data_IF_773777309076
#
_entry.id   IF_773777309076
#
_cell.length_a   1.000
_cell.length_b   1.000
_cell.length_c   1.000
_cell.angle_alpha   90.00
_cell.angle_beta   90.00
_cell.angle_gamma   90.00
#
_symmetry.space_group_name_H-M   'P 1'
#
loop_
_entity.id
_entity.type
_entity.pdbx_description
1 polymer ?
#
# COMPACT_ATOMS: atom_id res chain seq x y z
N UNK A 1 -11.52 8.30 -38.19
CA UNK A 1 -10.87 8.02 -37.37
C UNK A 1 -11.61 6.72 -36.44
N UNK A 2 -11.64 5.93 -36.86
CA UNK A 2 -11.81 3.98 -36.03
C UNK A 2 -11.22 4.22 -34.14
N UNK A 3 -11.85 4.60 -33.55
CA UNK A 3 -11.90 4.79 -32.35
C UNK A 3 -12.46 3.59 -31.67
N UNK A 4 -11.28 2.58 -30.69
CA UNK A 4 -10.99 1.86 -30.79
C UNK A 4 -11.35 1.48 -28.86
N UNK A 5 -12.37 0.77 -28.29
CA UNK A 5 -12.93 0.82 -26.92
C UNK A 5 -12.84 -0.65 -26.48
N UNK A 6 -12.61 -0.53 -25.20
CA UNK A 6 -11.92 -1.74 -24.35
C UNK A 6 -13.62 -2.20 -23.83
N UNK A 7 -14.05 -3.28 -24.26
CA UNK A 7 -15.17 -3.81 -23.22
C UNK A 7 -14.79 -4.87 -22.03
N UNK A 8 -15.84 -4.96 -21.26
CA UNK A 8 -15.77 -5.76 -19.85
C UNK A 8 -17.06 -5.95 -19.63
N UNK A 9 -16.94 -7.57 -20.02
CA UNK A 9 -18.32 -8.27 -20.06
C UNK A 9 -18.57 -9.20 -18.53
N UNK A 10 -19.39 -8.65 -18.23
CA UNK A 10 -19.72 -8.60 -16.63
C UNK A 10 -21.31 -9.99 -17.06
N UNK A 11 -20.93 -11.64 -16.91
CA UNK A 11 -22.40 -12.51 -16.64
C UNK A 11 -22.99 -12.50 -15.37
N UNK A 12 -24.75 -12.52 -15.68
CA UNK A 12 -25.21 -12.09 -14.50
C UNK A 12 -25.64 -13.68 -14.40
N UNK A 13 -25.12 -14.10 -12.65
CA UNK A 13 -25.59 -15.46 -12.39
C UNK A 13 -26.96 -15.38 -11.34
N UNK A 14 -27.73 -15.81 -11.75
CA UNK A 14 -29.16 -16.62 -11.14
C UNK A 14 -30.04 -15.39 -11.97
N UNK A 15 -31.33 -15.20 -11.40
CA UNK A 15 -32.63 -14.62 -11.29
C UNK A 15 -33.55 -14.41 -10.21
N UNK A 16 -32.47 -14.46 -8.72
CA UNK A 16 -33.15 -14.67 -7.42
C UNK A 16 -33.37 -13.07 -7.22
N UNK A 17 -33.81 -12.51 -6.07
CA UNK A 17 -34.28 -10.84 -5.46
C UNK A 17 -33.22 -10.86 -5.32
N UNK A 18 -31.83 -11.35 -4.54
CA UNK A 18 -30.81 -11.05 -4.48
C UNK A 18 -29.73 -11.06 -5.43
N UNK A 19 -29.79 -11.68 -6.37
CA UNK A 19 -28.98 -11.07 -7.91
C UNK A 19 -29.71 -9.85 -8.36
N UNK A 20 -30.85 -9.48 -8.19
CA UNK A 20 -31.35 -7.80 -8.62
C UNK A 20 -30.89 -6.96 -7.91
N UNK A 21 -30.42 -7.13 -6.38
CA UNK A 21 -30.01 -6.20 -5.56
C UNK A 21 -28.28 -6.10 -5.59
N UNK A 22 -27.80 -6.72 -6.16
CA UNK A 22 -26.16 -7.13 -6.67
C UNK A 22 -26.36 -6.27 -7.76
N UNK A 23 -26.95 -6.39 -8.77
CA UNK A 23 -27.00 -6.10 -9.89
C UNK A 23 -27.36 -4.45 -10.36
N UNK A 24 -28.13 -3.82 -9.46
CA UNK A 24 -28.44 -2.95 -9.38
C UNK A 24 -27.34 -1.80 -8.39
N UNK A 25 -26.63 -2.82 -7.34
CA UNK A 25 -25.48 -1.95 -6.67
C UNK A 25 -24.27 -1.95 -7.82
N UNK A 26 -23.72 -2.85 -8.71
CA UNK A 26 -23.15 -2.83 -9.43
C UNK A 26 -23.44 -1.99 -10.49
N UNK A 27 -24.56 -1.35 -11.29
CA UNK A 27 -25.05 -0.84 -12.08
C UNK A 27 -24.45 0.66 -12.00
N UNK A 28 -25.17 0.99 -10.07
CA UNK A 28 -24.56 2.02 -9.41
C UNK A 28 -23.34 2.60 -9.20
N UNK A 29 -22.56 1.56 -9.03
CA UNK A 29 -20.68 1.88 -8.74
C UNK A 29 -20.09 2.09 -10.30
N UNK A 30 -20.77 1.37 -11.59
CA UNK A 30 -20.54 1.59 -12.99
C UNK A 30 -20.72 3.14 -13.05
N UNK A 31 -21.76 3.64 -12.88
CA UNK A 31 -22.61 5.18 -13.14
C UNK A 31 -21.65 6.19 -12.18
N UNK A 32 -21.15 5.64 -11.20
CA UNK A 32 -19.93 6.40 -10.26
C UNK A 32 -18.86 6.75 -11.19
N UNK A 33 -18.62 5.12 -11.81
CA UNK A 33 -17.02 5.58 -12.23
C UNK A 33 -17.47 6.31 -13.58
N UNK A 34 -18.73 6.49 -14.00
CA UNK A 34 -18.62 7.11 -15.07
C UNK A 34 -18.36 8.20 -15.28
N UNK A 35 -18.41 9.19 -13.62
CA UNK A 35 -18.17 10.65 -13.67
C UNK A 35 -16.70 10.74 -13.59
N UNK A 36 -16.17 9.91 -13.20
CA UNK A 36 -14.71 10.34 -12.77
C UNK A 36 -14.00 10.56 -14.16
N UNK A 37 -12.83 11.62 -14.15
CA UNK A 37 -12.17 12.07 -14.92
C UNK A 37 -10.86 12.48 -14.57
N UNK A 38 -9.84 11.75 -15.08
CA UNK A 38 -8.44 12.03 -14.10
C UNK A 38 -7.61 11.44 -15.27
N UNK A 39 -6.67 11.96 -15.50
CA UNK A 39 -5.16 11.48 -16.67
C UNK A 39 -4.76 9.89 -16.18
N UNK A 40 -4.25 9.01 -15.24
CA UNK A 40 -4.11 7.82 -14.82
C UNK A 40 -5.57 6.94 -14.95
N UNK A 41 -6.93 7.62 -14.75
CA UNK A 41 -8.01 6.52 -15.20
C UNK A 41 -8.56 6.26 -16.66
N UNK A 42 -9.20 5.22 -16.90
CA UNK A 42 -9.94 5.00 -17.88
C UNK A 42 -11.52 5.59 -17.86
N UNK A 43 -11.60 6.39 -19.16
CA UNK A 43 -12.89 6.77 -19.03
C UNK A 43 -13.84 5.73 -19.35
N UNK A 44 -15.12 5.38 -18.43
CA UNK A 44 -16.09 4.61 -19.08
C UNK A 44 -16.86 5.36 -19.98
N UNK A 45 -17.30 5.02 -20.83
CA UNK A 45 -18.37 5.91 -22.14
C UNK A 45 -19.53 5.16 -21.84
N UNK A 46 -19.67 4.05 -21.41
CA UNK A 46 -21.45 3.29 -21.44
C UNK A 46 -21.18 2.16 -20.59
N UNK A 47 -22.12 1.74 -20.17
CA UNK A 47 -22.78 0.54 -20.03
C UNK A 47 -23.50 0.19 -20.42
N UNK A 48 -23.99 -0.87 -20.80
CA UNK A 48 -25.08 -1.92 -21.30
C UNK A 48 -25.24 -3.27 -20.64
N UNK A 49 -26.50 -3.00 -20.19
CA UNK A 49 -27.07 -3.98 -19.52
C UNK A 49 -28.51 -4.53 -20.21
N UNK A 50 -27.76 -6.14 -21.02
CA UNK A 50 -29.03 -6.87 -22.46
C UNK A 50 -30.03 -7.62 -21.45
N UNK A 51 -29.95 -7.67 -20.12
CA UNK A 51 -30.44 -8.54 -19.18
C UNK A 51 -29.80 -9.62 -18.57
N UNK A 52 -28.98 -10.24 -19.22
CA UNK A 52 -27.98 -11.43 -19.25
C UNK A 52 -26.73 -10.78 -18.61
N UNK A 53 -25.97 -10.15 -19.26
CA UNK A 53 -24.85 -9.32 -19.05
C UNK A 53 -24.98 -8.14 -19.19
N UNK A 54 -24.00 -7.21 -17.93
CA UNK A 54 -23.37 -6.05 -18.14
C UNK A 54 -22.12 -5.98 -18.77
N UNK A 55 -22.23 -5.08 -20.06
CA UNK A 55 -21.04 -4.21 -20.78
C UNK A 55 -20.45 -2.97 -20.38
N UNK A 56 -19.39 -3.46 -19.68
CA UNK A 56 -18.69 -1.65 -19.37
C UNK A 56 -18.05 -1.27 -20.74
N UNK A 57 -18.56 -0.16 -21.58
CA UNK A 57 -17.59 -0.17 -22.84
C UNK A 57 -16.51 1.47 -22.01
N UNK A 58 -15.17 0.71 -22.17
CA UNK A 58 -14.09 1.96 -21.68
C UNK A 58 -13.15 2.55 -22.88
N UNK A 59 -12.20 3.38 -22.58
CA UNK A 59 -11.19 3.66 -23.68
C UNK A 59 -10.01 2.58 -23.35
N UNK A 60 -10.26 2.02 -24.40
CA UNK A 60 -8.79 1.23 -24.97
C UNK A 60 -7.08 1.94 -24.45
N UNK A 61 -6.93 1.14 -23.92
CA UNK A 61 -5.30 1.74 -23.34
C UNK A 61 -4.80 0.94 -24.17
N UNK A 62 -3.87 1.85 -25.12
CA UNK A 62 -2.16 1.46 -25.44
C UNK A 62 -1.23 1.13 -24.69
N UNK A 63 -0.52 0.08 -24.87
CA UNK A 63 0.43 -0.15 -24.23
C UNK A 63 0.75 -1.62 -23.26
N UNK A 64 1.59 -1.59 -22.81
CA UNK A 64 1.70 -2.94 -21.62
C UNK A 64 1.74 -2.81 -20.31
N UNK A 65 1.12 -4.13 -19.46
CA UNK A 65 0.72 -4.06 -18.32
C UNK A 65 2.45 -4.24 -17.58
N UNK A 66 2.30 -2.96 -16.38
CA UNK A 66 3.36 -3.50 -15.38
C UNK A 66 4.05 -4.97 -15.15
N UNK A 67 2.61 -5.65 -14.80
CA UNK A 67 3.81 -7.17 -15.64
C UNK A 67 3.76 -8.15 -16.06
N UNK A 68 3.38 -7.92 -17.13
CA UNK A 68 4.01 -8.02 -18.85
C UNK A 68 5.90 -7.71 -18.51
N UNK A 69 5.94 -6.16 -18.24
CA UNK A 69 6.92 -5.80 -18.32
C UNK A 69 8.14 -6.40 -17.63
N UNK A 70 7.81 -6.36 -16.36
CA UNK A 70 8.11 -7.31 -15.13
C UNK A 70 8.79 -8.31 -15.33
N UNK A 71 7.97 -9.23 -16.02
CA UNK A 71 8.35 -10.61 -16.74
C UNK A 71 8.84 -10.56 -17.81
N UNK A 72 8.98 -9.94 -18.32
CA UNK A 72 10.00 -9.47 -19.93
C UNK A 72 11.29 -8.99 -19.33
N UNK A 73 11.44 -8.07 -18.69
CA UNK A 73 12.72 -6.94 -18.25
C UNK A 73 13.15 -7.16 -17.39
N UNK A 74 12.18 -7.94 -15.98
CA UNK A 74 12.56 -8.06 -14.32
C UNK A 74 12.50 -7.11 -13.50
N UNK A 75 13.21 -6.43 -12.42
CA UNK A 75 13.17 -5.85 -12.05
C UNK A 75 13.27 -4.60 -12.60
N UNK A 76 12.57 -3.19 -12.03
CA UNK A 76 12.47 -1.99 -12.90
C UNK A 76 13.46 -1.21 -12.34
N UNK A 77 14.13 -0.18 -12.51
CA UNK A 77 14.87 1.38 -11.90
C UNK A 77 13.99 1.60 -11.07
N UNK A 78 14.68 2.19 -9.81
CA UNK A 78 13.99 3.19 -9.07
C UNK A 78 13.52 4.26 -9.32
N UNK A 79 14.17 4.97 -10.37
CA UNK A 79 13.47 6.18 -11.03
C UNK A 79 11.94 5.90 -11.68
N UNK A 80 12.12 4.93 -12.25
CA UNK A 80 11.04 5.24 -13.46
C UNK A 80 9.78 4.57 -11.75
N UNK A 81 9.96 3.57 -11.52
CA UNK A 81 9.58 3.12 -9.81
C UNK A 81 8.22 4.43 -9.26
N UNK A 82 9.51 5.34 -8.85
CA UNK A 82 8.81 6.14 -8.28
C UNK A 82 8.21 7.30 -9.05
N UNK A 83 8.93 7.81 -10.37
CA UNK A 83 7.91 8.47 -11.29
C UNK A 83 6.55 7.66 -11.47
N UNK A 84 6.31 6.62 -11.50
CA UNK A 84 4.66 5.64 -11.48
C UNK A 84 3.88 5.29 -10.36
N UNK A 85 4.12 5.69 -8.92
CA UNK A 85 4.42 5.64 -8.02
C UNK A 85 3.60 6.76 -7.55
N UNK A 86 4.95 8.23 -7.92
CA UNK A 86 3.55 9.44 -7.99
C UNK A 86 2.36 9.53 -8.88
N UNK A 87 2.31 9.24 -9.76
CA UNK A 87 0.80 9.20 -11.09
C UNK A 87 0.09 8.92 -10.08
N UNK A 88 0.13 7.18 -9.60
CA UNK A 88 -0.55 6.42 -8.96
C UNK A 88 -1.19 6.85 -7.87
N UNK A 89 -0.77 7.57 -6.68
CA UNK A 89 -1.22 8.25 -5.79
C UNK A 89 -2.11 9.55 -5.94
N UNK A 90 -1.41 10.45 -7.17
CA UNK A 90 -2.46 11.08 -7.26
C UNK A 90 -3.87 10.87 -8.33
N UNK A 91 -3.81 9.96 -8.79
CA UNK A 91 -5.04 8.67 -8.80
C UNK A 91 -5.67 8.32 -8.00
N UNK A 92 -4.69 7.95 -6.64
CA UNK A 92 -5.34 7.17 -6.24
C UNK A 92 -6.21 8.82 -4.55
N UNK A 93 -5.47 9.70 -4.24
CA UNK A 93 -5.92 10.52 -3.94
C UNK A 93 -7.05 11.20 -4.07
N UNK A 94 -7.44 11.85 -5.92
CA UNK A 94 -8.47 11.40 -6.51
C UNK A 94 -9.78 11.08 -5.78
N UNK A 95 -9.17 9.28 -6.13
CA UNK A 95 -10.62 8.36 -6.08
C UNK A 95 -10.83 8.77 -4.40
N UNK A 96 -9.74 8.97 -3.40
CA UNK A 96 -10.10 8.88 -1.91
C UNK A 96 -11.05 9.88 -1.66
N UNK A 97 -10.95 11.08 -2.45
CA UNK A 97 -11.96 12.50 -2.48
C UNK A 97 -12.89 12.36 -2.93
N UNK A 98 -13.29 11.67 -3.50
CA UNK A 98 -14.72 11.42 -3.99
C UNK A 98 -16.07 11.25 -3.16
N UNK A 99 -17.31 11.68 -3.44
CA UNK A 99 -18.33 11.38 -2.62
C UNK A 99 -18.96 10.58 -2.41
N UNK A 100 -19.12 9.26 -2.00
CA UNK A 100 -18.75 8.29 -1.42
C UNK A 100 -16.98 8.46 -1.55
N UNK A 101 -16.01 8.14 -0.88
CA UNK A 101 -14.62 8.19 -1.33
C UNK A 101 -14.82 6.60 -1.59
N UNK A 102 -13.92 6.42 -3.17
CA UNK A 102 -13.76 5.32 -3.71
C UNK A 102 -12.45 4.71 -3.10
N UNK A 103 -12.47 2.75 -2.94
CA UNK A 103 -11.00 2.85 -2.36
C UNK A 103 -11.09 1.67 -3.74
N UNK A 104 -9.41 1.54 -4.66
CA UNK A 104 -9.32 0.74 -5.52
C UNK A 104 -9.33 -0.70 -5.39
N UNK A 105 -8.58 -1.07 -3.72
CA UNK A 105 -8.52 -2.35 -3.48
C UNK A 105 -7.53 -3.69 -4.50
N UNK A 106 -7.35 -3.19 -5.71
CA UNK A 106 -6.78 -4.12 -6.14
C UNK A 106 -5.44 -3.22 -7.01
N UNK A 107 -4.77 -2.72 -6.28
CA UNK A 107 -3.43 -2.09 -7.01
C UNK A 107 -2.51 -3.09 -7.07
N UNK A 108 -2.33 -3.83 -8.18
CA UNK A 108 -0.76 -4.64 -8.04
C UNK A 108 -0.15 -4.51 -10.13
N UNK A 109 0.94 -4.71 -10.55
CA UNK A 109 1.59 -4.39 -11.72
C UNK A 109 0.38 -5.25 -13.08
N UNK A 110 -0.30 -5.88 -12.75
CA UNK A 110 -1.42 -6.63 -14.13
C UNK A 110 -1.98 -5.22 -14.63
N UNK A 111 -2.70 -4.56 -13.24
CA UNK A 111 -3.59 -3.76 -13.08
C UNK A 111 -3.62 -2.32 -13.64
N UNK A 112 -2.21 -1.74 -14.30
CA UNK A 112 -1.42 -0.79 -14.54
C UNK A 112 -1.10 -0.78 -15.57
N UNK A 113 -1.19 -0.54 -16.45
CA UNK A 113 -0.93 -0.08 -17.91
C UNK A 113 0.03 1.31 -17.72
N UNK A 114 1.41 0.60 -18.46
CA UNK A 114 2.23 1.68 -19.15
C UNK A 114 1.90 2.01 -20.57
N UNK A 115 1.97 3.29 -20.74
CA UNK A 115 1.85 4.05 -22.48
C UNK A 115 3.13 4.04 -22.80
N UNK A 116 3.38 3.81 -24.45
CA UNK A 116 4.07 4.50 -24.83
C UNK A 116 5.10 5.76 -24.64
N UNK A 117 3.97 6.56 -24.04
CA UNK A 117 4.59 8.09 -23.79
C UNK A 117 5.13 8.07 -22.28
N UNK A 118 5.39 7.11 -21.26
CA UNK A 118 5.95 6.72 -20.34
C UNK A 118 4.58 7.29 -19.09
N UNK A 119 3.52 7.40 -19.43
CA UNK A 119 2.49 7.73 -18.84
C UNK A 119 1.61 6.29 -18.55
N UNK A 120 1.27 6.27 -16.98
CA UNK A 120 0.41 4.97 -16.53
C UNK A 120 -1.34 5.04 -16.38
N UNK A 121 -1.93 4.12 -16.68
CA UNK A 121 -3.37 3.85 -16.75
C UNK A 121 -3.42 2.79 -15.93
N UNK A 122 -4.45 3.22 -14.22
CA UNK A 122 -5.10 2.37 -13.63
C UNK A 122 -6.45 1.55 -14.60
N UNK A 123 -5.73 0.07 -14.91
CA UNK A 123 -7.12 -0.34 -15.44
C UNK A 123 -7.84 -1.66 -14.47
N UNK A 124 -8.86 -1.73 -14.67
CA UNK A 124 -9.83 -2.77 -13.98
C UNK A 124 -10.22 -2.37 -12.11
N UNK A 125 -11.20 -1.20 -12.46
CA UNK A 125 -12.09 -0.79 -11.57
C UNK A 125 -13.01 -2.05 -11.15
N UNK A 126 -12.78 -2.46 -9.86
CA UNK A 126 -13.29 -3.74 -8.93
C UNK A 126 -15.19 -3.99 -9.04
N UNK A 127 -15.32 -3.39 -10.21
CA UNK A 127 -16.83 -3.13 -10.91
C UNK A 127 -17.26 -4.62 -10.51
N UNK A 128 -16.87 -5.76 -11.21
CA UNK A 128 -16.97 -7.16 -11.31
C UNK A 128 -16.44 -8.07 -10.36
N UNK A 129 -16.35 -7.51 -9.37
CA UNK A 129 -15.79 -7.86 -8.06
C UNK A 129 -16.56 -7.95 -7.15
N UNK A 130 -17.09 -7.23 -6.66
CA UNK A 130 -18.25 -6.48 -5.62
C UNK A 130 -18.99 -7.85 -6.14
N UNK A 131 -19.53 -7.92 -7.56
CA UNK A 131 -20.44 -8.16 -7.91
C UNK A 131 -20.40 -10.10 -7.63
N UNK A 132 -19.03 -10.71 -8.45
CA UNK A 132 -18.60 -12.51 -7.81
C UNK A 132 -18.61 -12.42 -5.97
N UNK A 133 -18.11 -11.41 -5.50
CA UNK A 133 -17.88 -11.36 -3.98
C UNK A 133 -19.36 -12.04 -3.07
N UNK A 134 -20.00 -10.89 -3.52
CA UNK A 134 -21.59 -10.95 -2.96
C UNK A 134 -22.43 -11.88 -3.47
N UNK A 135 -22.71 -12.42 -4.57
CA UNK A 135 -22.82 -13.66 -5.26
C UNK A 135 -22.32 -15.29 -4.56
N UNK A 136 -21.13 -15.23 -3.89
CA UNK A 136 -20.73 -15.92 -3.55
C UNK A 136 -20.67 -15.89 -1.74
N UNK A 137 -21.73 -16.50 -1.41
CA UNK A 137 -22.00 -16.78 0.21
C UNK A 137 -21.01 -16.88 0.94
N UNK A 138 -19.76 -17.53 0.88
CA UNK A 138 -18.64 -18.13 1.11
C UNK A 138 -17.36 -18.07 1.14
N UNK A 139 -16.64 -17.46 1.61
CA UNK A 139 -15.26 -17.36 1.82
C UNK A 139 -14.44 -16.53 0.84
N UNK A 140 -15.15 -15.66 0.17
CA UNK A 140 -13.64 -14.93 -1.23
C UNK A 140 -12.69 -14.00 -0.38
N UNK A 141 -11.85 -14.30 -0.25
CA UNK A 141 -10.56 -13.90 0.02
C UNK A 141 -10.24 -12.04 -0.66
N UNK A 142 -11.39 -11.17 -0.15
CA UNK A 142 -11.11 -9.56 -0.81
C UNK A 142 -9.59 -9.52 -1.12
N UNK A 143 -9.09 -9.13 -2.67
CA UNK A 143 -8.08 -9.01 -2.79
C UNK A 143 -7.02 -9.79 -3.51
N UNK A 144 -6.16 -9.49 -4.36
CA UNK A 144 -4.68 -10.31 -4.57
C UNK A 144 -3.99 -10.81 -3.54
N UNK A 145 -4.21 -11.93 -3.58
CA UNK A 145 -2.85 -12.60 -1.85
C UNK A 145 -1.66 -11.71 -2.25
N UNK A 146 -1.07 -11.32 -1.02
CA UNK A 146 0.41 -10.98 -0.93
C UNK A 146 0.41 -9.61 -1.24
N UNK A 147 -0.26 -8.76 -2.07
CA UNK A 147 -0.75 -7.13 -2.67
C UNK A 147 -1.94 -6.89 -1.32
N UNK A 148 -2.79 -7.61 -0.96
CA UNK A 148 -3.69 -6.99 -0.36
C UNK A 148 -3.71 -7.04 1.44
N UNK A 149 -3.66 -5.79 2.26
CA UNK A 149 -3.44 -5.93 3.97
C UNK A 149 -3.99 -6.61 4.36
N UNK A 150 -3.95 -7.10 5.54
CA UNK A 150 -4.47 -7.92 6.60
C UNK A 150 -6.25 -7.27 7.12
N UNK A 151 -6.17 -6.40 7.25
CA UNK A 151 -7.70 -5.88 7.41
C UNK A 151 -8.34 -6.13 6.07
N UNK A 152 -8.12 -5.67 4.97
CA UNK A 152 -8.81 -6.32 3.52
C UNK A 152 -9.74 -7.54 3.46
N UNK A 153 -8.92 -8.87 4.48
CA UNK A 153 -9.86 -9.92 5.04
C UNK A 153 -10.64 -9.86 5.69
N UNK A 154 -11.08 -8.92 6.16
CA UNK A 154 -11.58 -8.53 7.50
C UNK A 154 -13.00 -7.85 6.97
N UNK A 155 -12.65 -7.35 5.31
CA UNK A 155 -13.81 -6.49 4.89
C UNK A 155 -13.43 -4.88 5.75
N UNK A 156 -12.81 -4.66 6.10
CA UNK A 156 -12.62 -3.01 7.12
C UNK A 156 -11.76 -2.27 6.07
N UNK A 157 -11.56 -1.99 4.56
CA UNK A 157 -10.98 -1.36 3.90
C UNK A 157 -11.03 0.09 4.21
N UNK A 158 -10.09 0.92 3.54
CA UNK A 158 -10.03 2.30 3.58
C UNK A 158 -8.45 3.02 2.73
N UNK A 159 -8.82 4.25 2.48
CA UNK A 159 -7.75 4.96 1.89
C UNK A 159 -6.51 4.33 2.25
N UNK A 160 -5.92 3.96 3.44
CA UNK A 160 -4.62 3.34 3.66
C UNK A 160 -4.55 1.50 2.95
N UNK A 161 -5.34 1.19 2.69
CA UNK A 161 -5.58 -0.17 1.81
C UNK A 161 -4.81 -0.45 0.83
N UNK A 162 -5.41 0.80 -0.12
CA UNK A 162 -4.82 1.33 -1.02
C UNK A 162 -3.20 1.70 -1.29
N UNK A 163 -3.22 2.21 0.02
CA UNK A 163 -1.69 2.69 -0.30
C UNK A 163 -0.80 1.27 0.47
N UNK A 164 -1.12 0.35 1.28
CA UNK A 164 -0.32 -0.87 1.37
C UNK A 164 -0.14 -1.36 -0.09
N UNK A 165 -1.25 -1.89 -0.54
CA UNK A 165 -0.94 -2.55 -2.14
C UNK A 165 -0.19 -1.61 -2.62
N UNK A 166 -0.27 0.12 -2.92
CA UNK A 166 0.92 0.96 -3.22
C UNK A 166 2.39 0.10 -3.15
N UNK A 167 2.65 0.19 -1.61
CA UNK A 167 4.11 -0.91 -0.97
C UNK A 167 4.19 -1.35 -1.96
N UNK A 168 3.36 -2.73 -1.39
CA UNK A 168 3.51 -4.45 -2.18
C UNK A 168 3.86 -3.86 -3.92
N UNK A 169 2.98 -3.63 -4.77
CA UNK A 169 3.31 -2.78 -5.99
C UNK A 169 5.04 -2.29 -5.93
N UNK A 170 5.14 -1.23 -5.40
CA UNK A 170 6.66 -0.82 -5.50
C UNK A 170 7.75 -1.95 -5.65
N UNK A 171 7.54 -2.72 -4.22
CA UNK A 171 8.90 -3.56 -4.30
C UNK A 171 8.73 -4.84 -4.88
N UNK A 172 7.28 -5.58 -5.04
CA UNK A 172 7.59 -6.33 -6.54
C UNK A 172 8.24 -5.49 -7.90
N UNK A 173 8.13 -4.47 -8.14
CA UNK A 173 8.89 -3.50 -9.21
C UNK A 173 10.05 -3.65 -9.09
N UNK A 174 10.50 -3.14 -8.01
CA UNK A 174 12.36 -2.78 -7.44
C UNK A 174 12.64 -3.87 -7.42
N UNK A 175 12.33 -5.38 -6.82
CA UNK A 175 12.73 -6.26 -6.58
C UNK A 175 12.66 -7.58 -7.73
N UNK A 176 11.14 -7.97 -8.44
CA UNK A 176 11.30 -8.38 -8.97
C UNK A 176 10.46 -9.49 -8.13
N UNK A 177 10.57 -9.76 -6.94
CA UNK A 177 9.78 -10.87 -5.96
C UNK A 177 8.26 -10.42 -6.01
N UNK A 178 7.87 -11.65 -6.08
CA UNK A 178 6.25 -11.84 -5.94
C UNK A 178 5.95 -11.79 -5.43
N UNK A 179 5.10 -10.72 -4.53
CA UNK A 179 4.40 -10.91 -3.11
C UNK A 179 3.45 -12.71 -3.02
N UNK A 180 3.04 -13.11 -4.08
CA UNK A 180 2.04 -13.77 -4.21
C UNK A 180 3.02 -15.84 -3.96
N UNK A 181 4.23 -15.53 -4.17
CA UNK A 181 5.56 -16.33 -4.13
C UNK A 181 5.60 -17.47 -2.76
N UNK A 182 4.66 -16.22 -1.31
CA UNK A 182 4.73 -16.97 -0.29
C UNK A 182 6.02 -16.68 0.37
N UNK A 183 7.01 -16.15 -0.26
CA UNK A 183 8.09 -15.57 0.70
C UNK A 183 7.66 -14.54 1.75
N UNK A 184 8.42 -14.30 2.75
CA UNK A 184 7.68 -13.25 3.57
C UNK A 184 8.64 -12.07 3.19
N UNK A 185 7.90 -11.16 3.80
CA UNK A 185 8.53 -9.68 3.08
C UNK A 185 9.71 -9.29 3.65
N UNK A 186 10.96 -8.66 3.09
CA UNK A 186 11.78 -8.32 3.23
C UNK A 186 11.92 -7.03 2.89
N UNK A 187 12.73 -6.05 3.52
CA UNK A 187 13.66 -4.64 2.97
C UNK A 187 13.66 -4.51 1.27
N UNK A 188 13.84 -3.87 0.65
CA UNK A 188 13.73 -3.79 -0.88
C UNK A 188 14.98 -3.87 -1.01
N UNK A 189 15.91 -3.25 -0.12
CA UNK A 189 17.33 -3.33 -0.33
C UNK A 189 18.03 -4.60 -0.07
N UNK A 190 17.62 -5.68 0.81
CA UNK A 190 17.89 -6.80 0.98
C UNK A 190 17.94 -7.63 -0.68
N UNK A 191 17.14 -7.36 -1.19
CA UNK A 191 17.12 -8.03 -2.53
C UNK A 191 17.89 -7.38 -3.84
N UNK A 192 17.98 -5.28 -3.38
CA UNK A 192 18.82 -5.01 -4.48
C UNK A 192 19.67 -3.91 -3.55
N UNK A 193 20.79 -3.89 -2.75
CA UNK A 193 21.42 -3.06 -2.18
C UNK A 193 22.20 -1.50 -2.52
N UNK A 194 21.34 -1.94 -4.14
CA UNK A 194 21.85 -0.57 -5.01
C UNK A 194 20.38 0.59 -4.83
N UNK A 195 19.26 0.28 -4.49
CA UNK A 195 18.56 1.03 -4.41
C UNK A 195 18.92 1.84 -2.76
N UNK A 196 18.05 2.91 -3.22
CA UNK A 196 18.19 4.25 -2.11
C UNK A 196 17.41 4.02 -1.06
N UNK A 197 18.19 3.84 0.19
CA UNK A 197 17.58 4.12 1.91
C UNK A 197 16.09 4.81 1.69
N UNK A 198 16.19 5.92 1.16
CA UNK A 198 14.88 6.66 1.01
C UNK A 198 13.78 5.45 0.71
N UNK A 199 14.08 5.21 -0.80
CA UNK A 199 12.60 4.43 -0.76
C UNK A 199 12.41 2.97 -0.08
N UNK A 200 13.32 2.35 0.62
CA UNK A 200 13.00 1.57 1.48
C UNK A 200 11.93 1.96 3.01
N UNK A 201 13.03 3.43 2.90
CA UNK A 201 11.92 3.91 4.18
C UNK A 201 10.21 4.06 4.02
N UNK A 202 9.95 4.26 2.44
CA UNK A 202 9.05 4.47 2.18
C UNK A 202 8.09 3.32 2.09
N UNK A 203 8.45 2.84 1.44
CA UNK A 203 7.79 1.18 0.76
C UNK A 203 7.38 0.52 2.50
N UNK A 204 8.79 0.42 3.29
CA UNK A 204 8.43 -0.28 4.69
C UNK A 204 7.21 0.66 5.45
N UNK A 205 7.25 1.84 5.67
CA UNK A 205 6.24 2.69 5.99
C UNK A 205 4.50 2.59 5.04
N UNK A 206 4.68 2.41 3.75
CA UNK A 206 2.87 1.74 3.49
C UNK A 206 2.93 0.60 3.76
N UNK A 207 3.55 -0.35 4.06
CA UNK A 207 3.25 -2.39 4.03
C UNK A 207 3.41 -2.22 5.76
N UNK A 208 3.52 -1.17 6.13
CA UNK A 208 3.30 -1.46 7.79
C UNK A 208 1.37 -2.35 8.55
N UNK A 209 1.87 -3.12 9.03
CA UNK A 209 0.43 -4.24 9.19
C UNK A 209 -0.61 -3.46 9.76
N UNK A 210 -0.41 -2.27 10.66
CA UNK A 210 -1.37 -1.44 11.56
C UNK A 210 -1.61 -0.33 10.44
N UNK A 211 -2.66 -0.09 9.83
CA UNK A 211 -3.23 0.74 9.35
C UNK A 211 -2.65 2.35 9.86
N UNK A 212 -2.84 2.28 10.91
CA UNK A 212 -2.36 3.49 11.67
C UNK A 212 -1.05 4.25 11.72
N UNK A 213 0.00 3.14 11.26
CA UNK A 213 1.48 3.56 11.49
C UNK A 213 2.00 3.85 9.71
N UNK A 214 0.67 3.49 8.91
CA UNK A 214 1.15 3.56 7.26
C UNK A 214 0.91 5.55 7.23
N UNK A 215 1.19 5.74 5.82
CA UNK A 215 0.84 6.90 5.51
C UNK A 215 -0.76 7.21 5.67
N UNK A 216 -1.37 7.99 6.19
CA UNK A 216 -2.68 8.19 6.14
C UNK A 216 -3.43 8.68 4.83
N UNK A 217 -2.55 9.31 3.96
CA UNK A 217 -3.36 9.56 3.16
C UNK A 217 -2.35 9.64 1.89
N UNK A 218 -3.01 9.66 0.24
CA UNK A 218 -1.87 9.48 -0.50
C UNK A 218 -0.96 11.18 -0.79
N UNK A 219 -1.45 11.91 -0.74
CA UNK A 219 -0.87 13.34 -0.57
C UNK A 219 0.51 13.32 0.56
N UNK A 220 0.66 12.47 1.62
CA UNK A 220 1.71 12.92 2.40
C UNK A 220 2.85 11.47 1.62
N UNK A 221 2.41 10.57 1.07
CA UNK A 221 3.08 9.71 0.39
C UNK A 221 3.66 10.11 -1.07
N UNK A 222 2.82 11.04 -1.49
CA UNK A 222 3.39 11.74 -3.00
C UNK A 222 4.68 12.60 -2.50
N UNK A 223 4.62 13.19 -1.48
CA UNK A 223 5.11 14.27 -0.68
C UNK A 223 6.44 13.73 -0.73
N UNK A 224 6.79 12.62 0.22
CA UNK A 224 7.93 11.43 0.49
C UNK A 224 8.39 11.03 -1.07
N UNK A 225 7.74 10.90 -1.44
CA UNK A 225 8.24 10.14 -3.01
C UNK A 225 8.83 11.22 -3.72
N UNK A 226 8.14 12.31 -3.53
CA UNK A 226 9.24 13.65 -4.58
C UNK A 226 10.59 14.11 -3.63
N UNK A 227 10.52 13.41 -2.04
CA UNK A 227 11.55 13.99 -1.20
C UNK A 227 12.54 13.01 -0.88
N UNK A 228 12.83 11.57 -1.67
CA UNK A 228 13.23 10.36 -0.38
C UNK A 228 14.27 11.00 0.43
N UNK A 229 15.48 11.74 0.14
CA UNK A 229 16.30 12.56 1.02
C UNK A 229 15.93 13.03 1.83
N UNK A 230 14.52 13.72 2.34
CA UNK A 230 14.34 14.02 3.59
C UNK A 230 13.87 13.59 4.51
N UNK A 231 13.39 11.89 4.01
CA UNK A 231 12.97 11.04 4.45
C UNK A 231 13.96 10.21 5.67
N UNK A 232 15.28 10.12 4.90
CA UNK A 232 16.91 9.49 5.00
C UNK A 232 17.14 10.29 6.30
N UNK A 233 16.73 11.84 5.79
CA UNK A 233 17.97 12.84 6.96
C UNK A 233 17.23 12.69 8.49
N UNK A 234 15.58 12.47 8.05
CA UNK A 234 14.51 12.14 9.42
C UNK A 234 14.50 11.21 10.26
N UNK A 235 14.85 10.24 9.26
CA UNK A 235 15.18 8.81 9.83
C UNK A 235 16.53 9.09 10.82
N UNK A 236 17.49 9.40 10.23
CA UNK A 236 18.66 9.35 10.73
C UNK A 236 19.06 10.17 12.19
N UNK A 237 18.43 11.49 11.70
CA UNK A 237 18.06 12.52 13.04
C UNK A 237 17.56 11.42 14.36
N UNK A 238 15.96 10.76 13.51
CA UNK A 238 15.29 10.17 14.97
C UNK A 238 16.20 9.02 15.56
N UNK A 239 16.85 8.15 14.38
CA UNK A 239 17.75 7.63 14.83
C UNK A 239 19.05 7.40 16.36
N UNK A 240 19.75 8.68 15.80
CA UNK A 240 20.31 9.10 16.56
C UNK A 240 20.32 9.66 18.14
N UNK A 241 19.28 10.30 18.54
CA UNK A 241 18.41 10.98 19.54
C UNK A 241 17.90 9.81 20.26
N UNK A 242 17.30 8.52 19.68
CA UNK A 242 17.25 7.09 20.31
C UNK A 242 17.92 6.87 21.07
N UNK A 243 19.30 6.45 20.11
CA UNK A 243 20.48 5.97 20.60
C UNK A 243 21.14 7.13 21.91
N UNK A 244 21.07 8.18 21.77
CA UNK A 244 21.90 9.45 22.53
C UNK A 244 20.60 9.25 24.50
N UNK A 245 19.68 8.94 23.87
CA UNK A 245 18.45 8.96 24.92
C UNK A 245 18.64 7.09 25.73
N UNK A 246 19.17 6.37 24.69
CA UNK A 246 19.57 4.93 25.68
C UNK A 246 20.64 4.81 26.09
N UNK A 247 22.04 5.72 25.77
CA UNK A 247 23.26 6.15 26.26
C UNK A 247 23.16 6.91 27.51
N UNK A 248 22.26 8.00 27.55
CA UNK A 248 21.56 8.63 28.92
C UNK A 248 21.31 7.51 29.76
N UNK A 249 20.20 6.89 29.40
CA UNK A 249 19.25 6.07 30.18
C UNK A 249 20.45 5.15 31.09
N UNK A 250 21.17 4.54 30.26
CA UNK A 250 22.26 3.57 30.64
C UNK A 250 23.16 4.35 31.33
N UNK A 251 23.77 5.41 31.35
CA UNK A 251 24.91 5.98 32.36
C UNK A 251 23.87 6.19 33.30
N UNK A 252 23.02 7.05 33.48
CA UNK A 252 22.05 7.10 34.58
C UNK A 252 22.05 5.58 35.43
N UNK A 253 21.73 4.30 34.92
CA UNK A 253 21.71 3.40 35.77
C UNK A 253 22.92 2.39 36.10
N UNK A 254 24.18 2.93 35.67
CA UNK A 254 25.31 2.66 36.07
C UNK A 254 25.90 4.13 37.39
N UNK A 255 26.05 4.76 37.37
CA UNK A 255 25.40 6.02 38.40
C UNK A 255 25.44 5.38 39.71
N UNK A 256 23.49 5.11 39.69
CA UNK A 256 22.76 4.63 40.31
C UNK A 256 23.40 3.02 41.07
N UNK A 257 23.81 2.58 40.28
CA UNK A 257 24.40 1.45 41.01
C UNK A 257 25.74 1.37 41.50
N UNK A 258 26.45 2.18 41.34
CA UNK A 258 28.05 3.04 41.62
C UNK A 258 27.36 3.93 43.00
N UNK A 259 26.49 4.37 43.41
CA UNK A 259 25.89 5.60 44.13
C UNK A 259 25.69 4.28 45.24
N UNK A 260 24.85 3.39 44.99
CA UNK A 260 24.18 2.52 45.71
C UNK A 260 25.13 1.74 46.52
N UNK A 261 26.18 0.75 45.94
CA UNK A 261 27.57 0.50 46.46
C UNK A 261 28.09 0.87 47.39
N UNK A 262 28.09 2.67 47.26
CA UNK A 262 28.84 3.92 48.26
C UNK A 262 28.22 3.75 49.30
N UNK A 263 26.81 3.70 49.06
CA UNK A 263 26.03 4.05 50.26
C UNK A 263 26.29 2.68 51.52
N UNK A 264 25.74 1.70 50.60
CA UNK A 264 25.69 -0.04 50.98
C UNK A 264 27.39 0.05 51.74
N UNK A 265 28.64 0.36 51.24
CA UNK A 265 29.63 0.32 51.64
C UNK A 265 29.72 1.26 53.37
N UNK A 266 29.41 2.49 52.99
CA UNK A 266 29.45 3.47 54.13
C UNK A 266 28.54 2.76 55.31
N UNK A 267 27.30 2.52 54.95
CA UNK A 267 26.36 1.81 55.88
C UNK A 267 27.34 0.82 56.69
N UNK A 268 27.18 -0.33 56.09
CA UNK A 268 28.27 -1.40 56.26
C UNK A 268 29.63 -0.60 57.20
N UNK A 269 30.78 0.28 56.84
CA UNK A 269 31.51 0.76 58.05
C UNK A 269 30.88 1.23 59.32
N UNK A 270 29.70 1.85 59.23
CA UNK A 270 29.32 2.99 60.21
C UNK A 270 28.77 1.30 61.37
N UNK A 271 28.13 0.82 60.88
CA UNK A 271 27.51 -0.33 61.80
C UNK A 271 29.26 -1.54 62.69
N UNK A 272 29.97 -1.60 61.84
CA UNK A 272 30.86 -2.20 62.28
C UNK A 272 31.92 -1.27 63.41
N UNK A 273 32.17 -0.46 63.11
CA UNK A 273 32.39 1.15 64.35
C UNK A 273 31.92 1.12 65.65
N UNK A 274 30.16 0.94 65.69
CA UNK A 274 29.69 1.03 66.58
C UNK A 274 29.70 -0.44 67.13
N UNK A 275 29.68 -1.53 66.43
CA UNK A 275 30.10 -2.63 67.41
C UNK A 275 31.65 -2.80 67.99
N UNK A 276 32.14 -1.95 67.95
CA UNK A 276 34.10 -2.22 68.55
C UNK A 276 33.81 -1.24 69.68
N UNK A 277 32.69 -0.33 69.88
CA UNK A 277 32.91 0.85 70.98
C UNK A 277 31.84 0.07 72.02
N UNK A 278 31.25 -1.16 71.97
CA UNK A 278 30.37 -1.74 73.34
C UNK A 278 31.83 -3.40 73.91
#
# INVERSE_FOLDING_TARGET
LNKQWAVKEIKKKGSGKNDEIIVNSLLAEANLMKRLDHAALPRIVDIIDNGVTIYVVMDYIEGESLDKILNEYGAQPEELVIGWAMQLCDALAYLHAQKPPIIYRDMKPANIMLKPEGNIKIIDFGIAREYKEQSLADTTVLGTKGYAPPEQYSGQTDARSDIFALGMTMHHLLTGIDPRSGEAYAPVRMWNPELSEGIELIIDKCVEPAPENRYQNCSDLLYDLEHPDLITRGYKKRQKRKVAAFMAAAGMTVVFFLTGTVCTTIAKNINNSNYEIL
#
